data_IF_298659240554
#
_entry.id   IF_298659240554
#
_cell.length_a   1.000
_cell.length_b   1.000
_cell.length_c   1.000
_cell.angle_alpha   90.00
_cell.angle_beta   90.00
_cell.angle_gamma   90.00
#
_symmetry.space_group_name_H-M   'P 1'
#
loop_
_entity.id
_entity.type
_entity.pdbx_description
1 polymer ?
#
# COMPACT_ATOMS: atom_id res chain seq x y z
N UNK A 1 17.18 15.48 -22.96
CA UNK A 1 16.90 14.50 -22.39
C UNK A 1 15.30 13.57 -21.89
N UNK A 2 14.82 12.38 -22.17
CA UNK A 2 13.90 12.06 -21.91
C UNK A 2 14.21 11.28 -20.51
N UNK A 3 12.95 10.81 -19.91
CA UNK A 3 13.12 10.38 -18.20
C UNK A 3 11.87 9.16 -18.33
N UNK A 4 11.85 7.82 -18.01
CA UNK A 4 10.75 7.25 -17.98
C UNK A 4 10.91 6.06 -16.71
N UNK A 5 10.14 5.66 -16.12
CA UNK A 5 10.09 4.43 -15.33
C UNK A 5 9.93 3.07 -15.91
N UNK A 6 9.05 3.31 -17.14
CA UNK A 6 8.62 2.28 -17.84
C UNK A 6 9.86 2.36 -19.45
N UNK A 7 11.17 1.43 -19.40
CA UNK A 7 11.49 1.39 -20.71
C UNK A 7 11.25 0.66 -21.69
N UNK A 8 10.57 -0.35 -21.32
CA UNK A 8 10.37 -0.83 -22.45
C UNK A 8 8.49 -0.20 -23.48
N UNK A 9 8.26 0.81 -22.63
CA UNK A 9 7.19 1.52 -23.26
C UNK A 9 7.97 2.35 -24.17
N UNK A 10 8.75 2.70 -24.63
CA UNK A 10 9.51 3.40 -24.97
C UNK A 10 9.87 3.05 -26.37
N UNK A 11 9.22 3.83 -27.25
CA UNK A 11 8.78 2.89 -28.94
C UNK A 11 11.14 2.69 -29.29
N UNK A 12 10.64 1.78 -30.29
CA UNK A 12 12.51 1.22 -30.42
C UNK A 12 13.19 2.44 -31.18
N UNK A 13 12.82 3.08 -32.08
CA UNK A 13 13.08 3.88 -32.94
C UNK A 13 13.96 4.95 -32.13
N UNK A 14 13.21 5.20 -30.80
CA UNK A 14 13.82 6.42 -29.64
C UNK A 14 15.16 5.47 -29.31
N UNK A 15 14.50 4.31 -28.82
CA UNK A 15 15.81 3.54 -27.91
C UNK A 15 17.11 3.41 -28.69
N UNK A 16 16.96 3.15 -29.62
CA UNK A 16 18.27 2.92 -30.63
C UNK A 16 19.01 3.95 -30.69
N UNK A 17 18.13 5.38 -31.00
CA UNK A 17 19.11 6.68 -31.27
C UNK A 17 19.43 7.78 -29.51
N UNK A 18 19.16 6.29 -28.72
CA UNK A 18 19.24 7.40 -28.01
C UNK A 18 20.61 6.41 -26.51
N UNK A 19 21.81 7.08 -26.00
CA UNK A 19 21.83 6.74 -24.26
C UNK A 19 20.94 6.10 -23.55
N UNK A 20 20.80 4.91 -23.12
CA UNK A 20 20.61 4.40 -21.97
C UNK A 20 20.95 4.58 -20.85
N UNK A 21 20.76 5.64 -19.52
CA UNK A 21 21.27 5.70 -18.16
C UNK A 21 20.44 4.96 -17.09
N UNK A 22 20.76 3.89 -16.59
CA UNK A 22 19.69 3.18 -16.00
C UNK A 22 20.28 4.34 -14.42
N UNK A 23 19.38 4.69 -13.70
CA UNK A 23 19.52 5.14 -12.33
C UNK A 23 18.71 4.30 -11.29
N UNK A 24 19.57 3.16 -10.52
CA UNK A 24 18.80 2.29 -9.50
C UNK A 24 18.23 2.94 -8.39
N UNK A 25 17.31 2.35 -7.83
CA UNK A 25 16.87 2.72 -6.50
C UNK A 25 17.56 3.17 -5.72
N UNK A 26 18.51 4.45 -4.44
CA UNK A 26 18.92 4.22 -3.65
C UNK A 26 18.74 3.53 -2.60
N UNK A 27 20.02 2.83 -2.26
CA UNK A 27 20.24 1.53 -0.94
C UNK A 27 19.92 2.43 0.19
N UNK A 28 19.73 1.08 1.16
CA UNK A 28 19.75 1.54 2.41
C UNK A 28 20.22 2.33 2.71
N UNK A 29 21.27 2.17 3.11
CA UNK A 29 22.61 3.23 3.67
C UNK A 29 22.61 4.16 3.12
N UNK A 30 22.71 4.83 1.74
CA UNK A 30 22.35 6.08 0.89
C UNK A 30 21.42 6.71 1.72
N UNK A 31 20.29 6.24 1.89
CA UNK A 31 18.93 6.74 2.47
C UNK A 31 19.08 7.40 3.56
N UNK A 32 19.66 6.14 4.64
CA UNK A 32 19.98 6.19 5.77
C UNK A 32 21.15 7.67 5.88
N UNK A 33 22.25 7.33 5.12
CA UNK A 33 23.21 8.36 5.26
C UNK A 33 22.52 9.95 5.00
N UNK A 34 21.49 10.12 3.74
CA UNK A 34 20.93 11.30 3.37
C UNK A 34 20.20 11.78 4.93
N UNK A 35 19.61 10.74 5.50
CA UNK A 35 18.50 11.17 6.12
C UNK A 35 19.48 11.71 7.65
N UNK A 36 20.44 10.72 7.85
CA UNK A 36 21.27 11.58 8.62
C UNK A 36 22.09 12.83 8.61
N UNK A 37 21.85 13.22 7.39
CA UNK A 37 22.56 14.81 6.75
C UNK A 37 21.53 15.70 7.58
N UNK A 38 20.50 15.39 6.83
CA UNK A 38 19.03 16.48 6.85
C UNK A 38 18.66 16.39 8.67
N UNK A 39 18.89 15.31 9.42
CA UNK A 39 18.20 15.30 11.02
C UNK A 39 19.71 16.53 11.56
N UNK A 40 20.67 16.42 11.09
CA UNK A 40 21.37 17.14 11.24
C UNK A 40 21.86 18.21 11.28
N UNK A 41 21.25 18.94 9.94
CA UNK A 41 21.04 20.15 9.41
C UNK A 41 20.15 20.91 10.16
N UNK A 42 18.54 20.21 10.40
CA UNK A 42 17.39 20.78 10.98
C UNK A 42 17.42 20.73 12.93
N UNK A 43 18.45 20.23 13.16
CA UNK A 43 18.52 20.05 14.77
C UNK A 43 17.62 18.94 15.52
N UNK A 44 17.20 17.81 14.66
CA UNK A 44 16.00 16.94 15.63
C UNK A 44 17.24 16.08 15.89
N UNK A 45 16.49 15.70 17.22
CA UNK A 45 17.08 14.72 18.09
C UNK A 45 16.30 13.27 17.33
N UNK A 46 17.17 11.93 17.38
CA UNK A 46 16.70 10.83 16.43
C UNK A 46 17.22 10.29 17.52
N UNK A 47 16.57 8.59 17.80
CA UNK A 47 16.76 7.83 18.92
C UNK A 47 17.76 7.25 17.75
N UNK A 48 18.74 6.40 18.60
CA UNK A 48 19.50 5.03 17.60
C UNK A 48 19.04 4.09 17.17
N UNK A 49 18.61 3.74 15.41
CA UNK A 49 18.50 2.67 14.74
C UNK A 49 16.98 3.32 14.27
N UNK A 50 16.62 4.76 14.71
CA UNK A 50 15.32 4.85 13.39
C UNK A 50 15.57 5.28 12.70
N UNK A 51 16.92 5.64 12.23
CA UNK A 51 17.07 5.93 10.80
C UNK A 51 16.82 5.24 10.01
N UNK A 52 17.34 4.02 10.60
CA UNK A 52 17.94 2.82 9.78
C UNK A 52 16.17 1.76 9.33
N UNK A 53 15.30 2.27 10.46
CA UNK A 53 14.39 1.63 10.14
C UNK A 53 13.39 2.14 9.22
N UNK A 54 13.57 3.68 9.28
CA UNK A 54 12.67 4.47 8.16
C UNK A 54 13.07 4.32 6.38
N UNK A 55 14.45 4.05 6.64
CA UNK A 55 15.06 3.84 5.50
C UNK A 55 14.99 1.93 4.71
N UNK A 56 14.23 1.24 5.77
CA UNK A 56 14.24 0.07 5.75
C UNK A 56 12.66 -0.07 4.82
N UNK A 57 11.72 0.93 5.45
CA UNK A 57 10.22 1.26 5.06
C UNK A 57 10.38 1.95 4.34
N UNK A 58 10.96 2.80 3.89
CA UNK A 58 11.13 3.78 2.62
C UNK A 58 11.22 2.71 1.20
N UNK A 59 12.39 1.82 1.47
CA UNK A 59 12.56 0.29 0.30
C UNK A 59 12.63 1.31 -0.80
N UNK A 60 13.78 2.09 -1.08
CA UNK A 60 14.39 2.65 -2.14
C UNK A 60 13.75 4.05 -2.56
N UNK A 61 12.73 4.28 -1.86
CA UNK A 61 11.75 6.16 -2.07
C UNK A 61 12.30 6.50 -0.95
N UNK A 62 13.41 7.81 -1.69
CA UNK A 62 14.22 8.78 -0.87
C UNK A 62 13.36 9.53 -0.41
N UNK A 63 11.72 10.20 -1.31
CA UNK A 63 10.57 10.83 -0.85
C UNK A 63 9.98 10.65 0.16
N UNK A 64 9.72 9.21 0.21
CA UNK A 64 8.77 9.05 1.27
C UNK A 64 10.00 8.70 2.57
N UNK A 65 10.97 8.61 2.29
CA UNK A 65 12.04 8.39 3.72
C UNK A 65 11.78 9.30 4.34
N UNK A 66 12.08 10.90 3.89
CA UNK A 66 12.20 12.25 4.21
C UNK A 66 10.89 12.36 4.80
N UNK A 67 9.94 12.25 3.75
CA UNK A 67 8.30 12.91 4.42
C UNK A 67 7.98 12.01 5.70
N UNK A 68 8.57 10.54 6.03
CA UNK A 68 8.04 9.77 7.73
C UNK A 68 9.13 10.67 8.52
N UNK A 69 10.50 11.16 7.75
CA UNK A 69 11.33 11.41 9.02
C UNK A 69 10.45 12.70 9.56
N UNK A 70 10.88 13.78 8.57
CA UNK A 70 9.61 15.36 8.70
C UNK A 70 8.50 15.13 9.79
N UNK A 71 7.79 14.24 9.46
CA UNK A 71 6.18 13.76 10.44
C UNK A 71 6.60 13.29 11.71
N UNK A 72 7.73 12.42 11.42
CA UNK A 72 7.82 11.99 13.37
C UNK A 72 8.79 13.28 13.53
N UNK A 73 9.32 14.19 13.27
CA UNK A 73 10.50 15.16 13.49
C UNK A 73 9.28 16.29 14.00
N UNK A 74 7.94 16.62 13.43
CA UNK A 74 7.14 17.55 13.98
C UNK A 74 6.17 17.18 15.20
N UNK A 75 6.18 15.76 14.97
CA UNK A 75 5.58 14.99 16.52
C UNK A 75 6.16 14.81 17.77
N UNK A 76 7.80 15.34 17.59
CA UNK A 76 8.92 14.74 18.37
C UNK A 76 8.48 13.74 18.78
N UNK A 77 8.59 12.67 17.52
CA UNK A 77 8.34 11.07 18.34
C UNK A 77 9.84 10.18 17.38
N UNK A 78 10.57 11.06 16.61
CA UNK A 78 11.78 10.40 16.39
C UNK A 78 12.88 10.11 17.85
N UNK A 79 11.95 10.13 18.93
CA UNK A 79 13.25 9.89 20.25
C UNK A 79 12.83 8.52 20.81
N UNK A 80 11.75 7.83 19.65
CA UNK A 80 11.62 6.34 20.29
C UNK A 80 10.90 5.71 19.29
N UNK A 81 11.52 4.43 19.11
CA UNK A 81 11.71 3.90 18.23
C UNK A 81 10.22 2.85 18.12
N UNK A 82 9.85 2.91 19.04
CA UNK A 82 8.23 2.19 19.46
C UNK A 82 7.28 2.84 18.79
N UNK A 83 7.25 4.55 18.44
CA UNK A 83 6.15 5.37 17.82
C UNK A 83 6.28 4.40 16.27
N UNK A 84 7.72 4.59 15.55
CA UNK A 84 7.78 4.27 14.30
C UNK A 84 6.86 3.08 14.07
N UNK A 85 7.46 2.06 15.07
CA UNK A 85 7.11 0.93 14.76
C UNK A 85 5.27 0.48 14.88
N UNK A 86 4.75 2.23 15.56
CA UNK A 86 3.27 1.83 15.59
C UNK A 86 2.69 2.58 14.20
N UNK A 87 3.39 3.75 14.08
CA UNK A 87 2.94 4.20 12.85
C UNK A 87 3.40 3.45 10.96
N UNK A 88 3.83 2.21 11.02
CA UNK A 88 4.41 1.28 9.92
C UNK A 88 4.34 -0.02 9.43
N UNK A 89 3.81 -0.78 11.00
CA UNK A 89 3.95 -2.12 10.82
C UNK A 89 2.75 -2.56 11.34
N UNK A 90 1.75 -2.34 12.06
CA UNK A 90 0.41 -2.34 12.53
C UNK A 90 -0.70 -2.27 12.06
N UNK A 91 -0.68 -0.79 11.54
CA UNK A 91 -1.63 -0.63 11.08
C UNK A 91 -2.16 -1.24 9.66
N UNK A 92 -1.68 -0.82 8.48
CA UNK A 92 -1.58 -0.93 7.11
C UNK A 92 -1.97 -2.70 7.12
N UNK A 93 -0.71 -3.33 7.80
CA UNK A 93 -1.02 -4.69 7.30
C UNK A 93 -2.56 -5.55 7.50
N UNK A 94 -2.69 -4.97 8.51
CA UNK A 94 -4.13 -5.67 9.80
C UNK A 94 -5.34 -4.58 8.85
N UNK A 95 -5.09 -3.93 8.45
CA UNK A 95 -6.10 -2.89 8.20
C UNK A 95 -6.56 -4.25 6.63
N UNK A 96 -5.37 -3.77 5.90
CA UNK A 96 -5.48 -4.62 4.21
C UNK A 96 -6.03 -5.82 4.79
N UNK A 97 -5.73 -6.91 5.50
CA UNK A 97 -5.82 -8.02 5.88
C UNK A 97 -7.50 -8.35 6.26
N UNK A 98 -8.20 -7.11 7.36
CA UNK A 98 -9.37 -6.96 7.13
C UNK A 98 -10.27 -6.49 5.82
N UNK A 99 -9.68 -5.90 5.05
CA UNK A 99 -10.35 -5.12 3.68
C UNK A 99 -10.37 -6.61 3.16
N UNK A 100 -9.58 -7.37 2.73
CA UNK A 100 -10.10 -8.95 2.02
C UNK A 100 -10.87 -9.88 3.05
N UNK A 101 -10.79 -9.55 4.43
CA UNK A 101 -11.66 -10.57 5.11
C UNK A 101 -12.67 -10.33 5.04
N UNK A 102 -13.11 -8.87 4.99
CA UNK A 102 -14.26 -8.28 4.60
C UNK A 102 -15.13 -8.42 3.27
N UNK A 103 -14.19 -8.14 2.44
CA UNK A 103 -14.84 -9.10 1.12
C UNK A 103 -15.04 -10.48 0.42
N UNK A 104 -14.13 -11.16 1.39
CA UNK A 104 -14.51 -12.97 1.30
C UNK A 104 -15.68 -13.16 2.03
N UNK A 105 -16.26 -12.60 2.96
CA UNK A 105 -17.32 -12.43 3.99
C UNK A 105 -18.57 -11.97 3.03
N UNK A 106 -18.64 -11.71 1.42
CA UNK A 106 -19.46 -10.48 1.23
C UNK A 106 -19.70 -9.77 1.50
N UNK A 107 -18.96 -8.90 2.51
CA UNK A 107 -19.39 -7.38 2.90
C UNK A 107 -18.93 -6.65 2.40
N UNK A 108 -18.69 -6.37 0.58
CA UNK A 108 -18.10 -5.27 -0.16
C UNK A 108 -18.50 -4.08 0.36
N UNK A 109 -19.52 -3.82 0.21
CA UNK A 109 -20.54 -2.73 0.45
C UNK A 109 -21.45 -2.66 1.53
N UNK A 110 -21.22 -2.50 3.06
CA UNK A 110 -22.35 -2.35 4.31
C UNK A 110 -22.12 -0.59 4.12
N UNK A 111 -23.28 -0.45 4.10
CA UNK A 111 -24.09 1.18 4.19
C UNK A 111 -24.61 0.94 5.43
N UNK A 112 -24.43 1.31 6.36
CA UNK A 112 -24.77 2.02 7.68
C UNK A 112 -25.05 3.11 8.15
N UNK A 113 -26.26 3.99 8.80
CA UNK A 113 -26.55 4.81 9.59
C UNK A 113 -25.60 5.26 10.58
N UNK A 114 -24.83 6.32 10.77
CA UNK A 114 -24.28 6.56 11.81
C UNK A 114 -24.70 8.35 12.35
N UNK A 115 -24.89 8.23 13.50
CA UNK A 115 -25.11 9.66 13.80
C UNK A 115 -24.34 10.39 14.09
N UNK A 116 -23.53 11.00 13.94
CA UNK A 116 -22.76 12.38 13.79
C UNK A 116 -22.78 13.60 14.68
N UNK A 117 -22.95 14.14 15.50
CA UNK A 117 -23.63 14.79 16.59
C UNK A 117 -25.39 14.96 16.16
N UNK A 118 -25.62 15.98 15.67
CA UNK A 118 -27.03 15.86 15.81
C UNK A 118 -27.48 15.58 14.29
N UNK A 119 -26.97 14.95 13.10
CA UNK A 119 -27.20 14.51 11.31
C UNK A 119 -26.86 13.49 11.99
N UNK A 120 -27.99 12.52 10.89
CA UNK A 120 -27.41 10.97 10.85
C UNK A 120 -27.07 11.19 9.58
N UNK A 121 -25.65 10.96 9.20
CA UNK A 121 -25.30 10.39 7.74
C UNK A 121 -25.05 8.94 7.37
N UNK A 122 -25.49 8.30 6.30
CA UNK A 122 -24.83 7.26 5.57
C UNK A 122 -23.44 7.35 5.53
N UNK A 123 -23.07 6.24 6.09
CA UNK A 123 -21.51 5.83 6.11
C UNK A 123 -21.20 4.41 5.27
N UNK A 124 -20.08 4.05 4.57
CA UNK A 124 -19.93 3.01 3.48
C UNK A 124 -19.15 2.23 4.99
N UNK A 125 -19.20 0.86 4.83
CA UNK A 125 -18.54 0.12 6.23
C UNK A 125 -18.25 -1.10 4.95
N UNK A 126 -17.52 -1.93 5.31
CA UNK A 126 -17.53 -3.51 5.04
C UNK A 126 -15.99 -2.79 4.12
N UNK A 127 -15.32 -3.82 2.90
CA UNK A 127 -14.32 -3.81 2.41
C UNK A 127 -13.83 -2.42 1.95
N UNK A 128 -15.26 -1.84 1.60
CA UNK A 128 -14.62 -0.60 0.47
C UNK A 128 -14.56 0.35 1.03
N UNK A 129 -15.42 0.29 2.54
CA UNK A 129 -15.28 1.07 3.36
C UNK A 129 -13.72 1.43 4.39
N UNK A 130 -13.56 0.25 4.52
CA UNK A 130 -12.32 0.05 5.51
C UNK A 130 -11.15 0.37 4.05
N UNK A 131 -10.92 -0.21 2.93
CA UNK A 131 -9.97 0.35 1.73
C UNK A 131 -9.99 1.85 1.84
N UNK A 132 -10.77 2.74 1.95
CA UNK A 132 -11.16 4.31 1.02
C UNK A 132 -10.58 4.61 2.79
N UNK A 133 -10.70 4.04 3.90
CA UNK A 133 -10.26 4.53 5.55
C UNK A 133 -8.53 4.31 5.11
N UNK A 134 -8.23 2.99 4.56
CA UNK A 134 -6.42 2.72 4.93
C UNK A 134 -6.07 3.56 3.53
N UNK A 135 -6.80 3.25 2.45
CA UNK A 135 -5.97 4.37 1.26
C UNK A 135 -5.79 5.84 1.83
N UNK A 136 -6.80 6.56 2.75
CA UNK A 136 -6.75 8.16 2.98
C UNK A 136 -5.99 8.51 4.10
N UNK A 137 -5.85 7.45 5.08
CA UNK A 137 -5.23 7.53 6.33
C UNK A 137 -3.68 6.96 5.91
N UNK A 138 -2.63 6.70 5.32
CA UNK A 138 -1.61 6.28 4.15
C UNK A 138 -1.71 6.43 3.47
N UNK A 139 -1.84 7.21 2.48
CA UNK A 139 -2.06 8.12 1.28
C UNK A 139 -1.22 7.17 0.13
N UNK A 140 -2.13 6.06 0.33
CA UNK A 140 -1.95 5.27 -0.67
C UNK A 140 -2.45 5.09 -1.91
N UNK A 141 -1.66 5.30 -2.83
CA UNK A 141 -2.37 4.58 -4.24
C UNK A 141 -2.80 3.47 -4.76
N UNK A 142 -3.80 3.74 -5.70
CA UNK A 142 -4.30 2.07 -6.33
C UNK A 142 -3.33 1.00 -6.18
N UNK A 143 -1.86 0.96 -6.99
CA UNK A 143 -0.66 0.14 -7.15
C UNK A 143 -0.30 -0.19 -5.85
N UNK A 144 -0.37 0.84 -4.94
CA UNK A 144 0.27 0.66 -3.73
C UNK A 144 -0.15 -0.44 -3.16
N UNK A 145 -1.97 -0.61 -3.35
CA UNK A 145 -2.45 -1.13 -2.42
C UNK A 145 -2.64 -2.77 -3.08
N UNK A 146 -1.98 -3.29 -4.45
CA UNK A 146 -2.25 -4.28 -5.12
C UNK A 146 -1.15 -5.21 -5.02
N UNK A 147 0.08 -4.23 -4.66
CA UNK A 147 1.20 -4.62 -4.14
C UNK A 147 1.37 -5.19 -2.57
N UNK A 148 0.52 -4.40 -1.62
CA UNK A 148 0.28 -4.73 -0.32
C UNK A 148 -0.61 -6.01 0.27
N UNK A 149 -1.68 -6.36 -1.28
CA UNK A 149 -2.63 -7.27 -0.75
C UNK A 149 -1.57 -8.63 -1.74
N UNK A 150 -0.87 -8.61 -2.83
CA UNK A 150 -0.24 -9.28 -3.47
C UNK A 150 1.32 -10.06 -2.12
N UNK A 151 1.77 -9.00 -1.10
CA UNK A 151 2.59 -9.65 -0.12
C UNK A 151 1.44 -10.07 1.41
N UNK A 152 0.49 -9.60 1.09
CA UNK A 152 -0.69 -9.94 2.10
C UNK A 152 -0.65 -11.65 2.01
N UNK A 153 -1.07 -11.78 0.78
CA UNK A 153 -1.56 -13.14 -0.04
C UNK A 153 -0.64 -13.80 0.10
N UNK A 154 1.05 -14.05 -0.38
CA UNK A 154 1.92 -14.82 -0.60
C UNK A 154 2.61 -14.68 0.89
N UNK A 155 2.40 -13.95 2.00
CA UNK A 155 3.15 -13.93 3.41
C UNK A 155 2.69 -15.43 4.12
N UNK A 156 1.67 -15.90 3.65
CA UNK A 156 0.94 -17.22 4.42
C UNK A 156 0.23 -16.54 5.39
N UNK A 157 0.44 -15.40 6.22
CA UNK A 157 -0.41 -14.64 7.23
C UNK A 157 -2.22 -14.93 6.87
N UNK A 158 -3.11 -15.20 6.11
CA UNK A 158 -4.38 -15.61 6.18
C UNK A 158 -4.13 -17.24 5.67
N UNK A 159 -4.47 -17.91 6.80
CA UNK A 159 -4.75 -19.22 6.65
C UNK A 159 -5.77 -19.37 5.28
N UNK A 160 -5.21 -19.20 4.17
CA UNK A 160 -6.53 -20.07 2.92
C UNK A 160 -5.79 -21.17 2.30
N UNK A 161 -6.95 -21.88 1.92
CA UNK A 161 -7.10 -22.92 1.11
C UNK A 161 -6.11 -22.77 0.15
N UNK A 162 -5.08 -23.27 -0.64
CA UNK A 162 -4.66 -23.04 -1.93
C UNK A 162 -5.05 -22.56 -3.38
N UNK A 163 -6.55 -23.47 -3.58
CA UNK A 163 -7.09 -22.95 -4.78
C UNK A 163 -7.85 -21.69 -4.04
N UNK A 164 -8.03 -21.27 -3.20
CA UNK A 164 -8.65 -20.12 -3.08
C UNK A 164 -7.47 -19.08 -3.16
N UNK A 165 -6.77 -19.24 -3.02
CA UNK A 165 -5.56 -18.31 -2.88
C UNK A 165 -5.21 -17.92 -4.53
N UNK A 166 -4.94 -19.21 -5.29
CA UNK A 166 -4.46 -19.13 -6.59
C UNK A 166 -5.77 -18.52 -7.37
N UNK A 167 -6.77 -18.50 -6.72
CA UNK A 167 -8.04 -17.68 -7.57
C UNK A 167 -7.41 -16.47 -7.32
N UNK A 168 -7.56 -16.04 -6.29
CA UNK A 168 -7.44 -14.50 -5.97
C UNK A 168 -6.29 -13.79 -6.06
N UNK A 169 -4.98 -14.48 -6.52
CA UNK A 169 -3.98 -13.75 -6.83
C UNK A 169 -3.98 -13.83 -8.74
N UNK A 170 -4.78 -15.03 -9.09
CA UNK A 170 -4.96 -14.64 -10.46
C UNK A 170 -6.04 -13.15 -10.53
N UNK A 171 -7.50 -13.29 -10.13
CA UNK A 171 -8.13 -11.94 -9.91
C UNK A 171 -6.82 -10.36 -9.48
N UNK A 172 -6.07 -10.85 -8.66
CA UNK A 172 -5.22 -9.65 -8.39
C UNK A 172 -4.41 -8.92 -9.85
N UNK A 173 -3.96 -10.11 -10.34
CA UNK A 173 -3.15 -9.98 -11.84
C UNK A 173 -3.87 -9.42 -12.87
N UNK A 174 -5.32 -9.76 -12.80
CA UNK A 174 -6.35 -8.68 -13.65
C UNK A 174 -6.52 -7.53 -12.93
N UNK A 175 -6.73 -7.08 -11.82
CA UNK A 175 -7.03 -6.11 -11.57
C UNK A 175 -5.45 -5.20 -11.67
N UNK A 176 -3.93 -5.33 -11.41
CA UNK A 176 -2.80 -4.43 -11.63
C UNK A 176 -3.01 -4.45 -13.37
N UNK A 177 -3.18 -5.44 -14.07
CA UNK A 177 -2.68 -5.38 -15.33
C UNK A 177 -4.09 -3.74 -15.79
N UNK A 178 -5.37 -3.93 -15.40
CA UNK A 178 -6.49 -2.88 -15.55
C UNK A 178 -5.94 -1.57 -15.02
N UNK A 179 -5.51 -1.54 -13.89
CA UNK A 179 -4.91 0.05 -13.12
C UNK A 179 -4.05 0.74 -14.05
N UNK A 180 -3.12 -0.24 -14.28
CA UNK A 180 -2.53 0.60 -15.85
C UNK A 180 -3.14 0.84 -17.15
N UNK A 181 -4.40 0.70 -17.11
CA UNK A 181 -5.12 1.57 -18.76
C UNK A 181 -6.33 1.88 -17.94
N UNK A 182 -6.69 1.75 -16.80
CA UNK A 182 -7.57 2.97 -16.44
C UNK A 182 -7.27 4.19 -15.54
N UNK A 183 -8.25 4.95 -15.66
CA UNK A 183 -8.24 6.58 -15.61
C UNK A 183 -8.41 6.52 -13.74
N UNK A 184 -9.41 5.59 -13.29
CA UNK A 184 -9.69 5.47 -12.31
C UNK A 184 -9.29 4.04 -11.29
N UNK A 185 -8.14 4.15 -10.62
CA UNK A 185 -8.08 2.88 -10.13
C UNK A 185 -8.85 2.61 -8.93
N UNK A 186 -9.13 3.20 -8.53
CA UNK A 186 -10.42 3.04 -7.21
C UNK A 186 -11.41 1.88 -7.98
N UNK A 187 -11.96 1.97 -8.86
CA UNK A 187 -12.98 1.34 -10.08
C UNK A 187 -12.48 -0.31 -10.06
N UNK A 188 -11.33 -0.12 -10.30
CA UNK A 188 -10.72 -1.40 -10.68
C UNK A 188 -10.38 -2.25 -9.37
N UNK A 189 -9.83 -1.69 -8.10
CA UNK A 189 -9.64 -2.10 -6.85
C UNK A 189 -11.31 -2.51 -6.16
N UNK A 190 -12.52 -2.10 -6.46
CA UNK A 190 -13.79 -1.99 -6.55
C UNK A 190 -14.04 -3.23 -7.02
N UNK A 191 -13.59 -3.42 -8.09
CA UNK A 191 -13.96 -4.92 -8.97
C UNK A 191 -13.21 -5.92 -8.53
N UNK A 192 -12.26 -5.89 -8.04
CA UNK A 192 -11.05 -7.05 -7.43
C UNK A 192 -11.99 -7.44 -6.37
N UNK A 193 -12.16 -6.61 -5.27
CA UNK A 193 -13.08 -6.63 -4.04
C UNK A 193 -14.19 -7.43 -4.46
N UNK A 194 -15.36 -7.21 -5.36
CA UNK A 194 -16.41 -7.72 -5.91
C UNK A 194 -15.87 -9.33 -6.40
N UNK A 195 -14.91 -9.45 -7.07
CA UNK A 195 -14.87 -10.45 -7.46
C UNK A 195 -13.99 -11.77 -6.23
N UNK A 196 -13.64 -11.11 -5.33
CA UNK A 196 -12.86 -11.66 -4.08
C UNK A 196 -14.34 -11.73 -3.40
N UNK A 197 -15.02 -11.48 -3.21
CA UNK A 197 -16.36 -11.96 -2.41
C UNK A 197 -17.08 -12.95 -3.27
N UNK A 198 -17.28 -13.08 -4.29
CA UNK A 198 -17.41 -14.24 -5.17
C UNK A 198 -17.55 -15.16 -5.10
N UNK A 199 -15.42 -15.10 -5.16
CA UNK A 199 -14.76 -16.19 -4.56
C UNK A 199 -15.16 -17.10 -3.69
N UNK A 200 -14.94 -15.94 -2.10
CA UNK A 200 -15.37 -16.05 -1.08
C UNK A 200 -16.20 -17.46 -0.71
N UNK A 201 -17.51 -16.62 -1.92
CA UNK A 201 -19.13 -17.18 -1.73
C UNK A 201 -19.10 -18.16 -2.26
N UNK A 202 -18.11 -19.39 -2.85
CA UNK A 202 -18.07 -20.24 -4.35
C UNK A 202 -17.58 -21.11 -3.41
N UNK A 203 -16.07 -20.92 -2.28
CA UNK A 203 -15.77 -21.74 -1.52
C UNK A 203 -16.46 -21.96 -0.59
N UNK A 204 -17.03 -21.22 0.16
CA UNK A 204 -18.20 -21.78 1.46
C UNK A 204 -19.34 -22.49 1.26
N UNK A 205 -19.84 -22.19 -0.30
CA UNK A 205 -21.06 -23.25 -0.44
C UNK A 205 -20.33 -24.44 -0.78
N UNK A 206 -19.13 -24.68 -1.46
CA UNK A 206 -18.34 -26.42 -1.76
C UNK A 206 -18.33 -26.44 -0.46
N UNK A 207 -18.55 -26.61 0.35
CA UNK A 207 -17.88 -26.55 2.37
C UNK A 207 -19.18 -27.03 3.35
N UNK A 208 -20.20 -26.48 2.47
CA UNK A 208 -20.97 -26.67 3.44
C UNK A 208 -22.12 -28.11 2.70
#
# INVERSE_FOLDING_TARGET
MFTTHTPSRVIEALRSRTQHIRLPPPSRKEIEGRLATIVEEEQMEVARGVLGDVSHIANGNLRKAIFVTELLGHRSMLGDRKNLQHLMTATSVKEMQRVLEEALRNRVHDWRWEKKGMKNSRVLKGAMGALDQVMGENNLEPEDVVIHFHRLLTAGRMQLEEHLLTELLVELAKCDVALHKSTQGRIELERFLLNAAEIGQRHAQAKA
#
